data_IF_359512927450
#
_entry.id   IF_359512927450
#
_cell.length_a   1.000
_cell.length_b   1.000
_cell.length_c   1.000
_cell.angle_alpha   90.00
_cell.angle_beta   90.00
_cell.angle_gamma   90.00
#
_symmetry.space_group_name_H-M   'P 1'
#
loop_
_entity.id
_entity.type
_entity.pdbx_description
1 polymer ?
#
# COMPACT_ATOMS: atom_id res chain seq x y z
N UNK A 1 0.61 -8.17 10.53
CA UNK A 1 -0.74 -7.12 10.35
C UNK A 1 -1.20 -6.65 11.32
N UNK A 2 -1.98 -5.35 11.65
CA UNK A 2 -2.43 -5.22 12.99
C UNK A 2 -3.66 -6.04 13.32
N UNK A 3 -3.99 -5.72 14.63
CA UNK A 3 -5.29 -6.60 15.50
C UNK A 3 -6.46 -5.82 14.28
N UNK A 4 -7.40 -6.45 14.32
CA UNK A 4 -8.59 -6.01 14.46
C UNK A 4 -9.30 -5.60 15.51
N UNK A 5 -9.29 -6.23 16.40
CA UNK A 5 -10.18 -5.71 17.91
C UNK A 5 -9.11 -5.61 18.66
N UNK A 6 -8.41 -6.98 19.18
CA UNK A 6 -7.55 -7.00 20.86
C UNK A 6 -6.29 -7.14 20.47
N UNK A 7 -5.52 -7.04 21.49
CA UNK A 7 -6.04 -6.51 22.81
C UNK A 7 -6.42 -4.93 22.93
N UNK A 8 -5.75 -4.43 21.26
CA UNK A 8 -5.90 -2.84 21.35
C UNK A 8 -6.14 -2.91 19.60
N UNK A 9 -7.60 -2.09 18.84
CA UNK A 9 -7.65 -2.11 17.47
C UNK A 9 -6.60 -1.45 16.60
N UNK A 10 -5.81 -2.04 15.67
CA UNK A 10 -4.95 -1.47 14.88
C UNK A 10 -3.36 -1.57 15.97
N UNK A 11 -3.29 -2.52 16.86
CA UNK A 11 -2.28 -2.94 17.37
C UNK A 11 -1.15 -3.61 16.53
N UNK A 12 -0.14 -3.32 16.77
CA UNK A 12 1.33 -3.69 15.67
C UNK A 12 2.57 -3.47 16.34
N UNK A 13 3.33 -4.02 16.30
CA UNK A 13 4.64 -4.13 17.20
C UNK A 13 6.02 -3.82 16.67
N UNK A 14 5.92 -4.61 15.47
CA UNK A 14 7.51 -4.97 14.57
C UNK A 14 6.94 -4.55 12.71
N UNK A 15 8.93 -3.59 12.07
CA UNK A 15 8.34 -3.75 10.92
C UNK A 15 8.15 -4.79 9.67
N UNK A 16 8.32 -5.88 10.36
CA UNK A 16 8.30 -7.40 9.44
C UNK A 16 6.97 -7.66 8.61
N UNK A 17 7.63 -7.75 7.27
CA UNK A 17 6.34 -7.75 5.84
C UNK A 17 5.95 -6.74 5.40
N UNK A 18 4.46 -6.88 5.55
CA UNK A 18 3.62 -5.40 4.74
C UNK A 18 4.34 -4.28 5.96
N UNK A 19 4.02 -4.70 7.24
CA UNK A 19 4.06 -3.17 8.30
C UNK A 19 5.50 -1.90 7.44
N UNK A 20 6.58 -1.97 7.20
CA UNK A 20 7.79 -1.73 6.50
C UNK A 20 7.47 -0.61 5.63
N UNK A 21 6.67 -1.20 4.35
CA UNK A 21 6.41 -1.30 3.08
C UNK A 21 5.70 0.12 3.63
N UNK A 22 4.30 -0.81 3.98
CA UNK A 22 2.99 0.32 4.22
C UNK A 22 3.76 1.86 4.74
N UNK A 23 4.54 1.51 5.86
CA UNK A 23 5.11 3.04 6.41
C UNK A 23 5.90 3.51 5.41
N UNK A 24 6.74 2.93 4.67
CA UNK A 24 7.42 3.60 3.81
C UNK A 24 6.59 4.62 2.59
N UNK A 25 5.42 3.73 2.38
CA UNK A 25 5.05 4.40 1.28
C UNK A 25 3.90 5.74 1.93
N UNK A 26 3.71 5.64 3.47
CA UNK A 26 3.18 6.94 3.62
C UNK A 26 3.71 7.69 3.79
N UNK A 27 5.62 7.31 4.27
CA UNK A 27 6.37 8.61 4.56
C UNK A 27 6.73 9.48 2.85
N UNK A 28 6.12 8.41 2.02
CA UNK A 28 5.93 8.76 0.05
C UNK A 28 7.45 8.51 -0.15
N UNK A 29 8.53 7.40 0.43
CA UNK A 29 9.94 6.89 -0.02
C UNK A 29 9.57 5.98 -0.90
N UNK A 30 8.55 5.19 -0.60
CA UNK A 30 8.07 3.85 -1.58
C UNK A 30 6.99 4.05 -1.98
N UNK A 31 6.79 3.88 -3.76
CA UNK A 31 5.89 4.06 -4.56
C UNK A 31 5.68 3.22 -6.17
N UNK A 32 6.52 2.68 -5.89
CA UNK A 32 6.07 1.53 -6.86
C UNK A 32 6.59 -0.07 -6.85
N UNK A 33 5.76 -1.13 -6.83
CA UNK A 33 5.76 -2.59 -6.48
C UNK A 33 5.22 -3.03 -7.47
N UNK A 34 5.93 -4.03 -7.59
CA UNK A 34 5.67 -5.01 -8.62
C UNK A 34 4.59 -6.19 -8.68
N UNK A 35 3.84 -6.38 -9.29
CA UNK A 35 2.46 -7.26 -8.59
C UNK A 35 1.57 -7.50 -9.60
N UNK A 36 0.53 -7.90 -9.21
CA UNK A 36 -0.63 -8.15 -10.17
C UNK A 36 -1.89 -7.92 -8.86
N UNK A 37 -2.39 -6.18 -10.07
CA UNK A 37 -3.57 -5.53 -8.93
C UNK A 37 -4.58 -6.77 -8.54
N UNK A 38 -4.95 -7.14 -9.62
CA UNK A 38 -6.12 -7.45 -9.46
C UNK A 38 -6.51 -8.65 -9.04
N UNK A 39 -5.00 -9.72 -8.70
CA UNK A 39 -5.02 -10.69 -7.53
C UNK A 39 -5.17 -10.45 -6.23
N UNK A 40 -6.07 -11.65 -5.65
CA UNK A 40 -6.22 -11.76 -4.02
C UNK A 40 -5.34 -11.68 -3.45
N UNK A 41 -5.02 -10.52 -2.41
CA UNK A 41 -4.29 -10.22 -1.17
C UNK A 41 -5.15 -11.04 0.26
N UNK A 42 -4.50 -12.02 0.47
CA UNK A 42 -4.66 -13.06 1.44
C UNK A 42 -3.81 -12.26 2.95
N UNK A 43 -4.84 -11.25 3.80
CA UNK A 43 -4.52 -10.55 4.80
C UNK A 43 -5.15 -11.03 5.91
N UNK A 44 -5.01 -11.64 6.80
CA UNK A 44 -5.42 -12.01 8.22
C UNK A 44 -4.68 -10.98 9.19
N UNK A 45 -5.98 -10.64 10.18
CA UNK A 45 -5.49 -9.45 10.96
C UNK A 45 -5.11 -10.72 12.38
N UNK A 46 -4.16 -10.26 13.09
CA UNK A 46 -3.15 -10.93 14.03
C UNK A 46 -3.55 -11.45 15.09
N UNK A 47 -5.03 -10.89 16.22
CA UNK A 47 -6.02 -11.29 16.40
C UNK A 47 -7.00 -12.75 15.67
N UNK A 48 -7.29 -12.69 14.89
CA UNK A 48 -8.06 -13.41 13.95
C UNK A 48 -7.29 -14.76 13.97
N UNK A 49 -5.75 -14.65 13.75
CA UNK A 49 -4.77 -16.11 13.88
C UNK A 49 -5.04 -16.33 15.03
N UNK A 50 -4.56 -15.78 16.50
CA UNK A 50 -4.21 -15.97 17.64
C UNK A 50 -5.63 -16.85 18.13
N UNK A 51 -6.73 -16.11 17.87
CA UNK A 51 -7.56 -16.89 18.38
C UNK A 51 -8.02 -18.01 17.74
N UNK A 52 -7.84 -18.10 16.50
CA UNK A 52 -7.89 -19.80 16.01
C UNK A 52 -6.60 -20.54 16.37
N UNK A 53 -5.89 -20.22 16.72
CA UNK A 53 -4.58 -21.05 17.49
C UNK A 53 -5.15 -21.61 18.87
N UNK A 54 -5.59 -20.59 19.96
CA UNK A 54 -6.33 -20.76 20.92
C UNK A 54 -7.21 -21.93 20.72
N UNK A 55 -8.45 -21.97 19.96
CA UNK A 55 -9.37 -22.83 20.04
C UNK A 55 -8.91 -24.06 19.01
N UNK A 56 -7.90 -24.32 17.81
CA UNK A 56 -7.39 -25.02 17.67
C UNK A 56 -6.61 -25.64 18.91
N UNK A 57 -6.01 -25.45 19.93
CA UNK A 57 -5.42 -26.13 20.83
C UNK A 57 -6.11 -27.19 21.77
N UNK A 58 -6.98 -26.38 22.00
CA UNK A 58 -8.38 -27.14 22.50
C UNK A 58 -9.08 -27.95 21.85
N UNK A 59 -9.15 -27.91 20.78
CA UNK A 59 -9.93 -28.75 19.57
C UNK A 59 -8.87 -30.21 19.71
N UNK A 60 -7.49 -29.81 19.23
CA UNK A 60 -6.52 -30.36 19.17
C UNK A 60 -6.28 -31.65 20.73
N UNK A 61 -6.65 -31.16 21.98
CA UNK A 61 -6.44 -31.64 23.60
C UNK A 61 -8.15 -32.85 23.26
N UNK A 62 -9.14 -32.32 22.76
CA UNK A 62 -9.96 -33.12 22.51
C UNK A 62 -9.99 -34.68 21.58
N UNK A 63 -9.24 -34.31 20.77
CA UNK A 63 -9.17 -35.31 19.94
C UNK A 63 -7.69 -36.36 19.67
N UNK A 64 -7.33 -36.30 20.78
CA UNK A 64 -6.20 -36.95 21.40
C UNK A 64 -6.07 -37.97 20.68
N UNK A 65 -5.54 -38.74 19.87
CA UNK A 65 -4.95 -39.83 19.27
C UNK A 65 -5.57 -40.12 17.45
N UNK A 66 -6.43 -38.92 17.04
CA UNK A 66 -7.25 -38.76 16.00
C UNK A 66 -6.27 -38.47 14.87
N UNK A 67 -4.76 -38.33 15.16
CA UNK A 67 -4.17 -37.67 14.25
C UNK A 67 -3.88 -36.50 14.20
N UNK A 68 -3.42 -35.42 13.02
CA UNK A 68 -3.21 -34.08 12.67
C UNK A 68 -4.20 -33.43 11.99
N UNK A 69 -4.69 -32.38 12.37
CA UNK A 69 -6.01 -31.74 11.70
C UNK A 69 -5.28 -30.43 11.03
N UNK A 70 -5.19 -30.11 10.05
CA UNK A 70 -4.47 -28.98 9.14
C UNK A 70 -5.72 -27.87 9.60
N UNK A 71 -5.94 -26.61 9.65
CA UNK A 71 -6.47 -25.72 9.88
C UNK A 71 -5.90 -24.32 9.35
N UNK A 72 -5.88 -23.95 8.06
CA UNK A 72 -6.09 -22.81 7.02
C UNK A 72 -6.69 -21.43 7.41
N UNK A 73 -5.88 -20.66 8.43
CA UNK A 73 -6.33 -19.34 7.90
C UNK A 73 -6.25 -18.47 7.13
N UNK A 74 -7.73 -18.23 6.48
CA UNK A 74 -7.34 -17.35 5.26
C UNK A 74 -8.40 -16.73 5.04
N UNK A 75 -8.29 -15.15 4.52
CA UNK A 75 -9.42 -14.81 3.80
C UNK A 75 -9.99 -14.69 2.96
N UNK A 76 -9.03 -15.41 1.44
CA UNK A 76 -9.22 -15.26 0.07
C UNK A 76 -10.11 -16.15 -0.41
N UNK A 77 -10.74 -16.99 -0.15
CA UNK A 77 -12.25 -17.63 -0.19
C UNK A 77 -13.35 -16.94 -0.30
N UNK A 78 -13.31 -16.61 1.54
CA UNK A 78 -14.60 -16.04 2.07
C UNK A 78 -14.94 -14.44 1.90
N UNK A 79 -13.89 -13.83 2.28
CA UNK A 79 -13.65 -12.34 2.37
C UNK A 79 -13.13 -11.53 1.15
N UNK A 80 -12.34 -11.67 0.27
CA UNK A 80 -11.11 -11.32 -0.34
C UNK A 80 -11.32 -10.25 -0.57
N UNK A 81 -10.13 -9.65 -0.49
CA UNK A 81 -9.51 -8.20 -1.10
C UNK A 81 -8.53 -8.11 -2.09
N UNK A 82 -8.22 -7.38 -3.01
CA UNK A 82 -7.38 -7.45 -3.80
C UNK A 82 -6.25 -6.34 -3.41
N UNK A 83 -4.93 -6.88 -4.22
CA UNK A 83 -4.08 -5.90 -3.95
C UNK A 83 -4.27 -4.71 -4.66
N UNK A 84 -4.91 -4.61 -5.51
CA UNK A 84 -5.63 -2.69 -6.10
C UNK A 84 -6.19 -2.02 -5.24
N UNK A 85 -7.30 -2.97 -4.64
CA UNK A 85 -8.29 -2.32 -3.60
C UNK A 85 -7.01 -1.84 -2.03
N UNK A 86 -6.84 -2.91 -1.54
CA UNK A 86 -5.72 -2.58 -0.70
C UNK A 86 -4.74 -1.28 -0.59
N UNK A 87 -4.34 -1.19 -1.62
CA UNK A 87 -2.93 -0.26 -1.97
C UNK A 87 -4.19 1.52 -2.16
N UNK A 88 -5.07 1.04 -2.54
CA UNK A 88 -5.96 2.40 -2.92
C UNK A 88 -6.68 2.92 -1.70
N UNK A 89 -7.32 1.92 -0.54
CA UNK A 89 -7.77 2.03 0.63
C UNK A 89 -6.37 2.55 1.47
N UNK A 90 -4.79 1.83 1.50
CA UNK A 90 -4.43 2.30 2.49
C UNK A 90 -3.49 3.98 1.86
N UNK A 91 -3.62 4.26 0.69
CA UNK A 91 -3.56 5.45 0.11
C UNK A 91 -4.81 6.41 0.81
N UNK A 92 -5.83 6.11 0.77
CA UNK A 92 -6.82 7.37 0.92
C UNK A 92 -6.87 7.64 2.74
N UNK A 93 -6.17 6.24 3.59
CA UNK A 93 -6.13 6.89 5.02
C UNK A 93 -4.91 7.29 5.41
N UNK A 94 -3.69 6.82 4.47
CA UNK A 94 -2.22 7.58 4.58
C UNK A 94 -2.68 9.60 4.67
N UNK A 95 -3.60 9.52 3.79
CA UNK A 95 -4.01 10.98 3.23
C UNK A 95 -4.74 11.53 4.07
N UNK A 96 -5.19 10.52 4.37
CA UNK A 96 -6.31 11.31 5.91
C UNK A 96 -5.51 11.83 7.03
N UNK A 97 -4.75 10.38 7.45
CA UNK A 97 -4.30 10.39 8.76
C UNK A 97 -2.28 10.33 8.56
N UNK A 98 -1.86 11.48 7.63
CA UNK A 98 -0.72 11.49 7.43
C UNK A 98 0.39 11.26 8.54
N UNK A 99 1.26 10.62 8.43
CA UNK A 99 2.18 10.60 9.47
C UNK A 99 3.08 11.98 9.06
N UNK A 100 4.05 12.03 10.16
CA UNK A 100 4.81 13.23 10.37
C UNK A 100 6.17 13.10 9.30
N UNK A 101 7.15 13.93 8.97
CA UNK A 101 8.04 13.99 8.32
C UNK A 101 8.06 13.02 6.97
N UNK A 102 7.08 13.38 6.32
CA UNK A 102 6.40 12.75 4.94
C UNK A 102 7.71 13.52 4.03
N UNK A 103 8.25 12.82 3.66
CA UNK A 103 9.32 13.10 2.39
C UNK A 103 8.68 13.65 1.03
N UNK A 104 7.53 12.52 0.68
CA UNK A 104 6.93 13.04 -0.35
C UNK A 104 5.21 12.93 -0.58
N UNK A 105 4.39 13.41 -1.36
CA UNK A 105 2.66 13.40 -1.18
C UNK A 105 2.26 11.63 -1.79
N UNK A 106 1.91 10.58 -0.80
CA UNK A 106 2.04 9.31 -0.50
C UNK A 106 0.78 9.14 -1.47
N UNK A 107 1.79 8.29 -2.57
CA UNK A 107 0.53 7.87 -3.72
C UNK A 107 2.07 6.58 -4.72
N UNK A 108 1.55 6.27 -5.90
CA UNK A 108 2.31 5.27 -6.50
C UNK A 108 1.24 3.87 -6.87
N UNK A 109 1.44 3.18 -6.87
CA UNK A 109 1.20 2.16 -8.03
C UNK A 109 1.50 0.73 -7.97
N UNK A 110 0.87 -0.09 -7.93
CA UNK A 110 1.23 -1.48 -8.05
C UNK A 110 1.00 -2.39 -9.52
N UNK A 111 2.50 -2.36 -10.14
CA UNK A 111 2.25 -2.68 -11.76
C UNK A 111 2.32 -3.91 -11.79
N UNK A 112 2.23 -4.52 -12.66
CA UNK A 112 2.77 -6.24 -13.57
C UNK A 112 3.49 -5.96 -14.71
N UNK A 113 3.86 -5.20 -14.66
CA UNK A 113 4.59 -4.17 -16.04
C UNK A 113 6.16 -4.17 -15.11
N UNK A 114 7.06 -4.94 -15.37
CA UNK A 114 8.55 -5.19 -15.05
C UNK A 114 9.03 -3.75 -16.04
N UNK A 115 9.11 -3.31 -16.78
CA UNK A 115 9.87 -2.24 -17.31
C UNK A 115 9.42 -0.63 -16.96
N UNK A 116 7.94 -0.78 -16.66
CA UNK A 116 7.21 0.06 -16.50
C UNK A 116 8.01 0.77 -14.09
N UNK A 117 7.78 -0.88 -13.74
CA UNK A 117 8.02 -0.65 -12.52
C UNK A 117 9.84 -0.49 -12.09
N UNK A 118 10.69 -0.95 -13.26
CA UNK A 118 11.70 -0.49 -13.04
C UNK A 118 12.33 0.58 -13.42
N UNK A 119 11.68 1.20 -14.40
CA UNK A 119 11.96 3.04 -14.92
C UNK A 119 11.48 3.51 -13.37
N UNK A 120 9.84 3.44 -12.98
CA UNK A 120 9.62 3.99 -11.93
C UNK A 120 10.31 3.92 -10.69
N UNK A 121 11.13 2.76 -10.18
CA UNK A 121 12.18 2.80 -9.46
C UNK A 121 13.04 2.94 -8.93
N UNK A 122 14.05 3.64 -10.52
CA UNK A 122 14.78 3.93 -10.90
C UNK A 122 15.07 5.96 -10.57
N UNK A 123 14.06 6.39 -10.77
CA UNK A 123 13.70 7.53 -11.64
C UNK A 123 13.09 7.99 -9.43
N UNK A 124 12.19 7.23 -9.12
CA UNK A 124 11.34 7.87 -7.71
C UNK A 124 11.94 7.36 -6.50
N UNK A 125 13.27 6.28 -6.17
CA UNK A 125 13.41 5.37 -5.37
C UNK A 125 14.95 5.28 -5.50
N UNK A 126 15.55 5.38 -6.20
CA UNK A 126 17.20 4.67 -5.92
C UNK A 126 17.79 6.49 -6.74
N UNK A 127 17.45 7.23 -7.50
CA UNK A 127 17.78 8.58 -8.05
C UNK A 127 17.93 9.60 -6.54
N UNK A 128 16.66 9.77 -6.44
CA UNK A 128 16.34 10.72 -5.37
C UNK A 128 17.32 10.51 -4.02
N UNK A 129 17.28 9.13 -3.77
CA UNK A 129 17.94 8.83 -2.53
C UNK A 129 19.01 9.13 -2.76
N UNK A 130 19.93 8.65 -3.98
CA UNK A 130 21.47 8.76 -4.53
C UNK A 130 21.38 10.08 -3.78
N UNK A 131 20.70 11.51 -4.82
CA UNK A 131 20.91 12.54 -4.63
C UNK A 131 20.64 13.44 -3.36
N UNK A 132 19.86 13.06 -2.63
CA UNK A 132 20.25 13.15 -0.68
C UNK A 132 20.97 12.87 -0.30
N UNK A 133 21.67 11.44 -0.17
CA UNK A 133 23.01 11.14 0.12
C UNK A 133 23.87 11.64 -0.18
N UNK A 134 24.29 12.32 -1.32
CA UNK A 134 25.22 12.84 -1.92
C UNK A 134 24.97 14.55 -1.42
N UNK A 135 23.79 15.27 -1.44
CA UNK A 135 23.67 16.44 -0.67
C UNK A 135 23.63 15.94 0.88
N UNK A 136 23.86 15.08 1.76
CA UNK A 136 23.86 15.13 3.09
C UNK A 136 25.48 14.85 3.45
N UNK A 137 25.94 14.58 1.86
CA UNK A 137 27.85 14.00 2.31
C UNK A 137 27.99 15.45 1.94
N UNK A 138 27.71 16.79 1.43
CA UNK A 138 28.34 17.64 0.82
C UNK A 138 28.01 18.74 2.05
N UNK A 139 27.21 18.15 2.99
CA UNK A 139 26.80 19.32 3.98
C UNK A 139 27.37 19.03 5.53
N UNK A 140 28.32 17.66 5.32
CA UNK A 140 28.67 16.73 6.45
C UNK A 140 27.90 16.26 7.16
N UNK A 141 26.36 15.61 6.50
CA UNK A 141 25.89 15.00 7.45
C UNK A 141 26.01 13.71 6.79
N UNK A 142 25.56 12.78 7.78
CA UNK A 142 25.26 11.03 7.07
C UNK A 142 24.43 10.46 6.58
N UNK A 143 25.07 10.45 5.26
CA UNK A 143 24.16 9.79 4.16
C UNK A 143 23.26 8.56 4.59
N UNK A 144 22.24 8.27 4.45
CA UNK A 144 21.02 7.00 4.82
C UNK A 144 20.71 6.73 3.51
N UNK A 145 19.59 7.64 2.46
CA UNK A 145 18.26 6.98 2.39
C UNK A 145 18.73 5.80 1.06
N UNK A 146 20.18 5.76 0.37
CA UNK A 146 20.69 4.47 -0.31
C UNK A 146 20.13 3.52 0.29
N UNK A 147 20.80 3.31 1.54
CA UNK A 147 20.28 2.20 2.49
C UNK A 147 18.90 1.82 2.82
N UNK A 148 18.37 2.48 3.12
CA UNK A 148 17.11 2.46 3.72
C UNK A 148 16.14 2.57 1.87
N UNK A 149 16.54 2.83 1.30
CA UNK A 149 15.43 1.83 -0.27
C UNK A 149 16.25 0.70 -0.64
N UNK A 150 17.78 0.24 -0.58
CA UNK A 150 18.11 -1.13 -0.36
C UNK A 150 17.40 -2.08 0.19
N UNK A 151 16.89 -1.64 1.78
CA UNK A 151 16.40 -2.70 2.21
C UNK A 151 14.83 -2.52 1.81
N UNK A 152 14.09 -1.69 1.61
CA UNK A 152 12.70 -1.37 1.06
C UNK A 152 12.92 -2.25 -0.12
N UNK A 153 13.97 -2.21 -0.91
CA UNK A 153 13.71 -2.89 -2.41
C UNK A 153 14.36 -4.73 -2.16
N UNK A 154 14.81 -5.02 -1.35
CA UNK A 154 14.93 -6.55 -0.51
C UNK A 154 13.42 -6.60 0.16
N UNK A 155 12.56 -5.84 0.77
CA UNK A 155 11.86 -6.28 1.33
C UNK A 155 10.67 -6.68 -0.03
N UNK A 156 10.09 -5.79 -0.54
CA UNK A 156 9.85 -6.06 -1.73
C UNK A 156 10.25 -6.83 -2.41
N UNK A 157 11.31 -7.19 -2.51
CA UNK A 157 11.49 -8.58 -3.97
C UNK A 157 11.38 -9.84 -3.20
N UNK A 158 11.27 -10.15 -1.59
CA UNK A 158 10.77 -11.23 -0.49
C UNK A 158 8.89 -11.34 -0.95
N UNK A 159 8.12 -10.27 -1.12
CA UNK A 159 7.01 -10.01 -1.43
C UNK A 159 6.53 -10.66 -3.06
N UNK A 160 7.46 -9.96 -3.51
CA UNK A 160 7.16 -10.66 -5.10
C UNK A 160 6.18 -11.34 -5.37
N UNK A 161 6.83 -13.01 -4.96
CA UNK A 161 6.27 -14.31 -5.15
C UNK A 161 4.79 -13.73 -4.93
N UNK A 162 4.18 -13.61 -3.96
CA UNK A 162 3.22 -13.50 -2.99
C UNK A 162 2.21 -12.05 -3.82
N UNK A 163 2.68 -11.18 -4.38
CA UNK A 163 1.83 -9.84 -5.44
C UNK A 163 1.85 -10.58 -6.51
N UNK A 164 2.15 -11.17 -7.21
CA UNK A 164 1.97 -11.56 -8.74
C UNK A 164 1.54 -13.30 -8.53
N UNK A 165 1.49 -13.31 -7.52
CA UNK A 165 0.68 -14.82 -7.63
C UNK A 165 -1.31 -14.73 -6.69
N UNK A 166 -1.77 -15.88 -6.94
CA UNK A 166 -2.81 -15.85 -6.06
C UNK A 166 -3.22 -17.69 -5.74
N UNK A 167 -3.43 -17.42 -4.80
CA UNK A 167 -3.53 -19.15 -4.08
C UNK A 167 -5.19 -19.27 -3.71
N UNK A 168 -6.05 -20.53 -3.67
CA UNK A 168 -6.93 -20.38 -2.85
C UNK A 168 -6.71 -21.38 -2.04
N UNK A 169 -6.78 -21.60 -0.88
CA UNK A 169 -6.43 -22.25 0.39
C UNK A 169 -8.26 -22.79 1.08
N UNK A 170 -8.37 -23.95 0.80
CA UNK A 170 -9.18 -24.65 1.51
C UNK A 170 -9.37 -24.58 3.28
N UNK A 171 -10.56 -24.28 3.57
CA UNK A 171 -10.14 -23.73 5.20
C UNK A 171 -11.66 -24.32 6.23
N UNK A 172 -12.29 -25.76 5.08
CA UNK A 172 -13.60 -26.57 5.69
C UNK A 172 -13.29 -26.61 7.36
N UNK A 173 -12.07 -27.26 7.64
CA UNK A 173 -11.71 -27.43 8.81
C UNK A 173 -11.88 -26.40 10.00
N UNK A 174 -11.74 -24.98 9.68
CA UNK A 174 -12.15 -23.98 10.08
C UNK A 174 -13.01 -23.57 10.15
N UNK A 175 -13.97 -23.41 9.27
CA UNK A 175 -15.59 -23.48 9.00
C UNK A 175 -16.28 -24.62 10.24
N UNK A 176 -15.89 -25.54 10.39
CA UNK A 176 -16.43 -26.82 11.04
C UNK A 176 -15.76 -26.88 12.05
N UNK A 177 -14.46 -26.40 12.77
CA UNK A 177 -14.17 -25.84 14.32
C UNK A 177 -14.97 -24.72 14.54
N UNK A 178 -15.12 -23.36 13.75
CA UNK A 178 -16.11 -22.62 14.13
C UNK A 178 -17.64 -22.60 14.13
N UNK A 179 -18.49 -23.75 13.95
CA UNK A 179 -19.72 -24.78 13.84
C UNK A 179 -19.81 -24.93 15.12
N UNK A 180 -18.68 -25.57 15.04
CA UNK A 180 -19.01 -26.58 16.26
C UNK A 180 -18.97 -26.01 18.06
N UNK A 181 -18.53 -24.41 17.93
CA UNK A 181 -18.17 -23.97 19.34
C UNK A 181 -19.47 -23.23 19.83
N UNK A 182 -19.71 -23.06 20.74
CA UNK A 182 -20.84 -22.49 22.21
C UNK A 182 -21.14 -21.01 21.32
N UNK A 183 -21.81 -20.36 21.63
CA UNK A 183 -22.76 -19.21 20.92
C UNK A 183 -21.36 -17.99 21.69
N UNK A 184 -21.09 -18.52 23.12
CA UNK A 184 -20.11 -17.58 23.88
C UNK A 184 -18.88 -17.29 23.51
N UNK A 185 -18.06 -18.95 22.88
CA UNK A 185 -17.05 -19.25 22.50
C UNK A 185 -16.82 -18.37 21.90
N UNK A 186 -17.89 -18.25 20.55
CA UNK A 186 -17.41 -18.18 18.96
C UNK A 186 -17.39 -16.16 19.20
N UNK A 187 -18.36 -15.94 20.22
CA UNK A 187 -18.10 -14.40 20.30
C UNK A 187 -16.55 -13.66 21.11
N UNK A 188 -15.96 -14.60 21.89
CA UNK A 188 -14.79 -14.59 22.90
C UNK A 188 -13.63 -14.56 21.62
N UNK A 189 -14.03 -15.95 21.17
CA UNK A 189 -12.33 -16.25 20.19
C UNK A 189 -12.98 -15.76 18.66
N UNK A 190 -13.44 -14.68 18.07
CA UNK A 190 -13.82 -14.83 16.71
C UNK A 190 -12.57 -14.46 16.54
N UNK A 191 -12.69 -15.96 14.91
CA UNK A 191 -11.59 -16.04 14.11
C UNK A 191 -12.55 -16.14 12.67
N UNK A 192 -13.70 -15.58 12.64
CA UNK A 192 -14.56 -15.77 11.46
C UNK A 192 -13.91 -14.48 10.61
N UNK A 193 -13.38 -14.30 9.56
CA UNK A 193 -12.65 -13.75 8.48
C UNK A 193 -14.15 -13.01 8.22
N UNK A 194 -14.97 -13.37 7.80
CA UNK A 194 -15.79 -12.51 7.19
C UNK A 194 -16.71 -11.75 7.95
N UNK A 195 -16.41 -11.33 9.00
CA UNK A 195 -16.95 -10.22 9.85
C UNK A 195 -15.60 -8.93 9.59
N UNK A 196 -14.67 -8.87 8.56
CA UNK A 196 -13.82 -8.16 8.49
C UNK A 196 -14.37 -7.21 7.93
N UNK A 197 -14.31 -5.70 8.08
CA UNK A 197 -14.73 -4.63 7.07
C UNK A 197 -13.71 -4.15 6.65
N UNK A 198 -13.05 -4.25 5.73
CA UNK A 198 -11.59 -4.35 5.15
C UNK A 198 -11.50 -2.14 4.82
N UNK A 199 -12.27 -1.97 4.60
CA UNK A 199 -12.54 -0.20 5.15
C UNK A 199 -12.17 0.28 6.36
N UNK A 200 -12.41 -0.16 6.74
CA UNK A 200 -12.21 0.39 8.97
C UNK A 200 -11.14 -0.49 9.26
N UNK A 201 -10.92 -1.71 9.01
CA UNK A 201 -9.73 -2.33 9.15
C UNK A 201 -8.49 -1.15 8.82
N UNK A 202 -8.29 -1.06 7.35
CA UNK A 202 -7.14 -0.79 7.03
C UNK A 202 -7.34 0.79 7.35
N UNK A 203 -8.02 1.81 7.84
CA UNK A 203 -7.70 2.61 8.22
C UNK A 203 -7.15 2.69 9.75
N UNK A 204 -7.61 1.49 10.65
CA UNK A 204 -7.07 1.48 12.09
C UNK A 204 -6.09 0.64 12.02
N UNK A 205 -5.48 0.27 10.73
CA UNK A 205 -4.00 -0.45 10.92
C UNK A 205 -3.30 0.72 9.94
N UNK A 206 -3.51 1.97 9.46
CA UNK A 206 -2.79 3.21 8.89
C UNK A 206 -2.66 3.69 10.04
N UNK A 207 -3.52 3.55 11.40
CA UNK A 207 -3.57 4.80 12.40
C UNK A 207 -2.53 3.75 13.74
N UNK A 208 -2.64 2.48 13.45
CA UNK A 208 -2.01 1.51 14.46
C UNK A 208 -0.29 1.64 13.72
N UNK A 209 0.10 1.89 12.41
CA UNK A 209 1.44 2.35 12.41
C UNK A 209 1.96 4.08 12.72
N UNK A 210 0.91 4.31 12.24
CA UNK A 210 1.47 5.70 13.05
C UNK A 210 1.50 6.08 15.04
N UNK A 211 0.44 5.19 15.57
CA UNK A 211 0.66 4.96 16.96
C UNK A 211 1.98 4.21 17.47
N UNK A 212 1.83 3.04 16.57
CA UNK A 212 2.80 1.84 17.58
C UNK A 212 3.77 1.67 17.16
N UNK A 213 4.16 1.85 15.37
CA UNK A 213 5.46 2.25 15.18
C UNK A 213 6.42 3.37 15.09
N UNK A 214 5.57 4.67 14.80
CA UNK A 214 6.22 5.78 14.59
C UNK A 214 6.20 6.43 15.65
N UNK A 215 5.09 5.62 17.14
CA UNK A 215 4.73 6.69 18.19
C UNK A 215 4.33 8.19 18.08
N UNK A 216 3.80 8.20 17.05
CA UNK A 216 2.90 9.80 17.03
C UNK A 216 1.80 10.05 17.79
N UNK A 217 1.19 11.12 18.05
CA UNK A 217 0.05 11.16 19.06
C UNK A 217 -0.86 11.79 17.84
N UNK A 218 -1.95 11.90 18.18
CA UNK A 218 -2.74 12.56 17.49
C UNK A 218 -3.28 13.64 17.00
N UNK A 219 -2.30 14.49 18.78
CA UNK A 219 -2.04 15.64 18.58
C UNK A 219 -1.42 16.61 17.41
N UNK A 220 -0.06 15.69 16.63
CA UNK A 220 0.19 16.19 15.66
C UNK A 220 -0.13 16.08 14.04
N UNK A 221 -1.49 15.50 13.93
CA UNK A 221 -2.29 15.39 12.88
C UNK A 221 -2.69 16.58 11.95
N UNK A 222 -2.68 17.76 12.72
CA UNK A 222 -2.96 18.90 12.36
C UNK A 222 -1.52 19.43 11.52
N UNK A 223 -0.36 19.60 12.35
CA UNK A 223 0.54 19.98 11.38
C UNK A 223 0.93 18.90 10.47
N UNK A 224 0.85 17.60 10.57
CA UNK A 224 1.09 16.71 9.25
C UNK A 224 0.18 17.14 8.34
N UNK A 225 -1.46 17.35 8.52
CA UNK A 225 -2.20 17.42 6.85
C UNK A 225 -1.74 18.93 6.45
N UNK A 226 -1.20 19.97 7.34
CA UNK A 226 -0.98 21.11 6.80
C UNK A 226 0.48 20.89 5.83
N UNK A 227 1.57 19.94 6.42
CA UNK A 227 2.58 19.73 5.50
C UNK A 227 1.85 18.78 4.33
N UNK A 228 1.52 17.81 4.21
CA UNK A 228 0.78 16.85 3.04
C UNK A 228 0.16 17.99 2.22
N UNK A 229 -0.79 19.12 2.85
CA UNK A 229 -1.15 19.56 1.79
C UNK A 229 0.26 20.70 0.42
N UNK A 230 0.89 21.48 1.46
CA UNK A 230 2.12 21.83 0.41
C UNK A 230 2.93 21.00 -0.31
N UNK A 231 3.39 19.35 0.25
CA UNK A 231 3.59 18.37 -0.35
C UNK A 231 2.51 17.96 -1.89
N UNK A 232 1.25 18.21 -1.51
CA UNK A 232 0.38 17.63 -2.74
C UNK A 232 0.20 18.99 -3.91
N UNK A 233 0.60 20.39 -3.27
CA UNK A 233 0.84 21.25 -4.69
C UNK A 233 2.21 21.31 -5.08
N UNK A 234 3.43 20.52 -4.43
CA UNK A 234 4.54 20.20 -5.11
C UNK A 234 4.62 19.10 -5.96
N UNK A 235 3.71 18.21 -5.76
CA UNK A 235 3.25 16.98 -5.64
C UNK A 235 2.58 17.24 -7.79
N UNK A 236 1.44 18.23 -7.79
CA UNK A 236 1.25 18.67 -9.26
C UNK A 236 1.80 19.26 -9.84
N UNK A 237 2.87 20.58 -9.14
CA UNK A 237 3.53 21.66 -10.26
C UNK A 237 4.76 20.50 -10.61
N UNK A 238 5.30 19.45 -10.18
CA UNK A 238 5.78 18.44 -10.74
C UNK A 238 5.53 17.72 -11.36
N UNK A 239 4.02 17.33 -10.93
CA UNK A 239 3.81 16.42 -12.44
C UNK A 239 3.74 17.05 -13.67
N UNK A 240 2.65 18.71 -13.51
CA UNK A 240 2.60 19.62 -14.45
C UNK A 240 3.69 20.05 -15.51
N UNK A 241 4.77 20.47 -14.52
CA UNK A 241 6.00 20.51 -14.95
C UNK A 241 6.70 19.63 -15.93
N UNK A 242 6.90 17.92 -14.88
CA UNK A 242 7.34 17.15 -15.97
C UNK A 242 7.25 16.54 -17.59
N UNK A 243 5.12 16.69 -17.43
CA UNK A 243 4.32 16.92 -18.62
C UNK A 243 4.38 18.00 -19.65
N UNK A 244 5.00 18.78 -18.82
CA UNK A 244 5.19 20.24 -20.10
C UNK A 244 7.09 20.44 -20.43
N UNK A 245 8.00 19.30 -19.73
CA UNK A 245 8.74 19.73 -20.03
C UNK A 245 9.21 18.37 -21.37
N UNK A 246 8.30 16.89 -21.24
CA UNK A 246 8.73 16.32 -21.99
C UNK A 246 8.13 16.00 -23.28
N UNK A 247 6.50 16.98 -23.41
CA UNK A 247 5.54 17.57 -24.43
C UNK A 247 6.50 18.69 -24.88
N UNK A 248 7.23 19.55 -24.05
CA UNK A 248 8.46 20.57 -24.91
C UNK A 248 9.73 19.44 -25.52
N UNK A 249 10.08 18.68 -24.94
CA UNK A 249 11.27 18.15 -25.59
C UNK A 249 10.51 17.19 -26.78
N UNK A 250 9.71 16.15 -26.87
CA UNK A 250 9.44 15.58 -27.83
C UNK A 250 9.17 16.64 -28.99
N UNK A 251 8.58 17.52 -28.88
CA UNK A 251 8.08 18.48 -30.43
C UNK A 251 9.22 18.81 -30.59
N UNK A 252 10.34 19.53 -29.87
CA UNK A 252 11.80 19.80 -30.25
C UNK A 252 12.52 18.87 -30.82
N UNK A 253 12.08 17.55 -31.14
CA UNK A 253 12.66 16.93 -31.58
C UNK A 253 12.25 15.88 -32.86
N UNK A 254 10.68 16.14 -32.60
CA UNK A 254 9.88 15.50 -33.83
C UNK A 254 9.42 16.49 -34.59
N UNK A 255 9.44 16.90 -35.91
CA UNK A 255 8.76 17.61 -37.26
C UNK A 255 7.66 17.15 -37.70
N UNK A 256 7.51 15.69 -37.61
CA UNK A 256 6.03 15.18 -37.72
C UNK A 256 4.84 15.63 -36.16
N UNK A 257 5.61 15.66 -35.39
CA UNK A 257 4.48 15.96 -34.03
C UNK A 257 4.33 17.44 -33.76
N UNK A 258 5.56 18.49 -34.47
CA UNK A 258 4.86 19.56 -34.93
C UNK A 258 4.44 20.20 -36.02
N UNK A 259 4.58 18.97 -36.96
CA UNK A 259 3.16 19.37 -38.42
C UNK A 259 1.62 18.92 -37.99
N UNK A 260 1.66 17.62 -37.40
CA UNK A 260 0.33 16.91 -36.89
C UNK A 260 -0.42 17.81 -36.00
N UNK A 261 0.06 18.35 -34.68
CA UNK A 261 -0.05 19.52 -33.87
C UNK A 261 -0.66 21.02 -34.41
N UNK A 262 0.13 21.29 -35.58
CA UNK A 262 0.13 22.52 -36.16
C UNK A 262 -1.64 22.11 -37.49
N UNK A 263 -2.18 20.97 -37.76
CA UNK A 263 -3.45 21.00 -38.13
C UNK A 263 -4.35 20.83 -37.47
N UNK A 264 -4.14 19.98 -36.19
CA UNK A 264 -5.06 20.11 -35.06
C UNK A 264 -5.39 21.53 -34.50
N UNK A 265 -4.68 22.12 -34.05
CA UNK A 265 -4.70 23.67 -34.34
C UNK A 265 -5.09 24.74 -35.33
N UNK A 266 -5.32 24.66 -36.89
CA UNK A 266 -5.22 25.20 -37.47
C UNK A 266 -7.22 24.40 -37.51
N UNK A 267 -7.29 23.07 -37.10
CA UNK A 267 -9.26 22.40 -37.60
C UNK A 267 -9.96 23.12 -36.49
N UNK A 268 -8.96 23.52 -35.23
CA UNK A 268 -9.97 23.80 -33.94
C UNK A 268 -9.89 25.17 -33.86
N UNK A 269 -8.75 25.95 -34.52
CA UNK A 269 -9.20 27.31 -35.16
C UNK A 269 -10.32 27.42 -36.28
N UNK A 270 -10.20 26.60 -37.13
CA UNK A 270 -11.60 27.02 -37.77
C UNK A 270 -13.32 25.85 -37.50
N UNK A 271 -13.32 25.09 -37.18
CA UNK A 271 -14.74 24.83 -35.78
C UNK A 271 -14.92 25.99 -34.95
N UNK A 272 -13.86 26.59 -34.40
CA UNK A 272 -14.46 27.48 -33.64
C UNK A 272 -14.89 29.04 -34.12
N UNK A 273 -14.33 29.43 -35.03
CA UNK A 273 -14.33 30.02 -36.27
C UNK A 273 -16.15 29.35 -36.97
N UNK A 274 -16.45 28.18 -36.95
CA UNK A 274 -17.94 27.93 -37.95
C UNK A 274 -19.12 28.18 -36.68
N UNK A 275 -18.54 27.70 -35.12
CA UNK A 275 -19.44 28.01 -34.42
C UNK A 275 -19.70 29.37 -33.52
N UNK A 276 -18.66 30.41 -34.08
CA UNK A 276 -19.13 31.78 -33.60
C UNK A 276 -20.08 32.58 -34.81
N UNK A 277 -20.23 31.69 -36.35
CA UNK A 277 -20.80 32.47 -36.86
C UNK A 277 -22.17 31.64 -36.63
N UNK A 278 -22.75 30.64 -36.12
CA UNK A 278 -24.08 29.92 -36.23
C UNK A 278 -25.09 30.57 -34.80
#
# INVERSE_FOLDING_TARGET
>A
LSSLREPVKGWVDNWNGPNGIIAAVGKGIFRTMLGTGTKVADLVPVDTVINLMIVCAWRTHLRRGEGVVVYNCCTGQQNPITWQRFVKTSFKYMRKHPFNEVLWYPGGDITSNRLKHGTLSLLQHRAPAAIMDLVSTATGKKPMMVRVQNKLEKAAACLEYFTTRQWAFADDNVQALCASLSPDDRRTFDFNVRNIDWDAYIESYVLGIRRFLFKESPDTLPKSRAVLRRLHIVHILTQVATVFFLWRFLFSRSNALRSIWRRVLELLTRAARLLAIA
#
